data_IF_333899055915
#
_entry.id   IF_333899055915
#
_cell.length_a   1.000
_cell.length_b   1.000
_cell.length_c   1.000
_cell.angle_alpha   90.00
_cell.angle_beta   90.00
_cell.angle_gamma   90.00
#
_symmetry.space_group_name_H-M   'P 1'
#
loop_
_entity.id
_entity.type
_entity.pdbx_description
1 polymer ?
#
# COMPACT_ATOMS: atom_id res chain seq x y z
N UNK A 1 17.48 -4.71 26.05
CA UNK A 1 18.61 -4.29 24.92
C UNK A 1 18.65 -2.97 24.97
N UNK A 2 19.60 -2.56 25.16
CA UNK A 2 19.94 -1.24 24.53
C UNK A 2 20.74 -0.18 25.62
N UNK A 3 19.73 -0.28 27.34
CA UNK A 3 20.79 0.14 28.07
C UNK A 3 21.94 -0.02 28.91
N UNK A 4 22.32 -1.27 28.69
CA UNK A 4 23.30 -2.05 29.14
C UNK A 4 24.60 -1.92 27.99
N UNK A 5 24.64 -1.45 26.94
CA UNK A 5 25.94 -1.45 25.76
C UNK A 5 25.46 -2.68 24.87
N UNK A 6 24.30 -3.70 24.82
CA UNK A 6 24.71 -4.72 24.92
C UNK A 6 23.93 -5.08 23.04
N UNK A 7 24.19 -5.56 22.39
CA UNK A 7 24.18 -5.55 20.73
C UNK A 7 21.91 -6.08 20.84
N UNK A 8 21.66 -5.64 19.74
CA UNK A 8 20.20 -5.66 19.63
C UNK A 8 19.77 -5.82 18.47
N UNK A 9 19.14 -6.81 17.92
CA UNK A 9 18.57 -7.01 16.44
C UNK A 9 17.30 -6.58 16.93
N UNK A 10 16.69 -5.27 15.55
CA UNK A 10 15.26 -4.76 15.79
C UNK A 10 14.88 -5.64 14.50
N UNK A 11 13.98 -6.25 14.39
CA UNK A 11 12.65 -6.91 12.91
C UNK A 11 11.57 -6.35 13.00
N UNK A 12 10.93 -5.89 12.38
CA UNK A 12 9.64 -5.88 12.10
C UNK A 12 9.01 -6.13 10.81
N UNK A 13 7.78 -6.53 10.74
CA UNK A 13 6.66 -6.91 10.19
C UNK A 13 6.06 -5.83 9.56
N UNK A 14 5.77 -5.57 8.04
CA UNK A 14 5.28 -4.49 7.94
C UNK A 14 4.47 -5.39 6.39
N UNK A 15 3.33 -4.71 6.38
CA UNK A 15 2.14 -5.21 4.94
C UNK A 15 1.39 -4.15 5.45
N UNK A 16 0.21 -3.85 4.12
CA UNK A 16 -0.70 -2.61 3.79
C UNK A 16 -1.65 -3.42 4.31
N UNK A 17 -2.28 -4.40 4.49
CA UNK A 17 -3.14 -5.78 5.40
C UNK A 17 -3.18 -5.08 6.74
N UNK A 18 -2.10 -4.59 7.45
CA UNK A 18 -2.00 -3.88 8.61
C UNK A 18 -2.29 -2.80 9.05
N UNK A 19 -1.82 -2.03 8.07
CA UNK A 19 -2.29 -0.12 7.86
C UNK A 19 -3.99 -0.21 7.84
N UNK A 20 -4.32 -0.85 7.10
CA UNK A 20 -5.86 -0.69 6.67
C UNK A 20 -6.46 -1.59 7.71
N UNK A 21 -6.06 -2.58 9.01
CA UNK A 21 -6.22 -3.01 10.14
C UNK A 21 -6.65 -1.74 11.43
N UNK A 22 -5.09 -1.45 11.30
CA UNK A 22 -4.83 -0.15 12.38
C UNK A 22 -5.66 0.94 11.90
N UNK A 23 -6.40 1.02 10.85
CA UNK A 23 -7.28 2.72 10.89
C UNK A 23 -8.65 2.07 11.16
N UNK A 24 -9.20 0.85 10.86
CA UNK A 24 -10.75 0.04 11.47
C UNK A 24 -10.66 0.89 13.14
N UNK A 25 -9.60 0.67 13.66
CA UNK A 25 -9.52 0.71 15.14
C UNK A 25 -9.39 2.33 15.46
N UNK A 26 -9.55 3.21 14.61
CA UNK A 26 -9.77 4.34 14.85
C UNK A 26 -11.26 5.34 14.26
N UNK A 27 -12.11 4.48 13.58
CA UNK A 27 -13.31 4.69 13.22
C UNK A 27 -14.21 5.43 13.91
N UNK A 28 -14.45 4.83 15.59
CA UNK A 28 -15.63 5.28 16.32
C UNK A 28 -15.04 6.62 17.18
N UNK A 29 -13.47 6.83 16.67
CA UNK A 29 -13.56 8.60 17.36
C UNK A 29 -13.93 9.18 16.79
N UNK A 30 -13.83 10.84 17.42
CA UNK A 30 -13.90 11.73 16.93
C UNK A 30 -13.04 12.10 15.21
N UNK A 31 -13.39 12.90 14.44
CA UNK A 31 -13.01 13.37 13.38
C UNK A 31 -11.35 13.90 13.83
N UNK A 32 -11.41 14.83 14.62
CA UNK A 32 -9.32 15.12 14.72
C UNK A 32 -9.19 14.03 15.18
N UNK A 33 -9.14 12.83 16.53
CA UNK A 33 -8.43 11.92 16.79
C UNK A 33 -8.37 10.44 15.55
N UNK A 34 -9.61 10.78 14.90
CA UNK A 34 -9.31 9.50 13.41
C UNK A 34 -7.94 10.19 12.87
N UNK A 35 -8.17 11.97 12.46
CA UNK A 35 -7.06 12.57 11.56
C UNK A 35 -5.43 12.49 12.11
N UNK A 36 -4.98 12.40 13.82
CA UNK A 36 -4.10 12.60 14.03
C UNK A 36 -3.84 10.59 14.35
N UNK A 37 -4.30 10.01 14.32
CA UNK A 37 -4.46 8.70 14.18
C UNK A 37 -3.73 8.15 12.75
N UNK A 38 -4.38 8.75 11.93
CA UNK A 38 -4.25 8.52 10.23
C UNK A 38 -2.51 9.06 9.88
N UNK A 39 -2.04 10.20 10.55
CA UNK A 39 -1.17 10.88 10.20
C UNK A 39 -0.02 10.00 10.96
N UNK A 40 -0.04 9.49 12.25
CA UNK A 40 1.01 8.79 12.95
C UNK A 40 0.96 7.34 12.02
N UNK A 41 -0.21 6.46 11.66
CA UNK A 41 -0.05 5.17 10.74
C UNK A 41 1.20 5.76 9.35
N UNK A 42 0.46 6.75 8.71
CA UNK A 42 1.17 7.98 7.72
C UNK A 42 2.53 7.38 7.81
N UNK A 43 2.80 8.24 9.52
CA UNK A 43 4.43 8.06 9.66
C UNK A 43 5.12 6.77 9.35
N UNK A 44 4.46 5.73 10.25
CA UNK A 44 5.11 4.33 10.18
C UNK A 44 5.30 3.70 8.96
N UNK A 45 4.13 4.18 8.18
CA UNK A 45 4.41 3.47 6.38
C UNK A 45 5.43 4.18 5.71
N UNK A 46 5.68 5.50 5.79
CA UNK A 46 6.74 6.08 5.44
C UNK A 46 8.46 5.85 6.15
N UNK A 47 8.39 5.39 7.41
CA UNK A 47 9.45 4.69 7.84
C UNK A 47 9.67 2.84 7.57
N UNK A 48 8.23 2.35 7.16
CA UNK A 48 8.69 1.00 6.38
C UNK A 48 9.37 1.04 4.83
N UNK A 49 8.42 2.02 3.98
CA UNK A 49 8.30 2.07 2.83
C UNK A 49 9.94 2.58 2.53
N UNK A 50 10.76 3.72 3.65
CA UNK A 50 11.86 4.39 2.96
C UNK A 50 12.74 3.72 2.90
N UNK A 51 13.59 4.00 1.59
CA UNK A 51 15.22 3.55 1.52
C UNK A 51 15.92 4.49 2.01
N UNK A 52 15.76 5.33 2.84
CA UNK A 52 16.77 5.84 3.63
C UNK A 52 16.97 5.19 4.95
N UNK A 53 18.20 5.89 5.49
CA UNK A 53 18.86 5.26 6.81
C UNK A 53 17.62 4.91 8.11
N UNK A 54 17.70 3.91 8.41
CA UNK A 54 16.33 3.98 9.37
C UNK A 54 16.79 4.52 10.76
N UNK A 55 17.61 4.99 10.76
CA UNK A 55 18.86 5.79 12.35
C UNK A 55 18.23 7.39 11.85
N UNK A 56 18.54 7.76 10.74
CA UNK A 56 18.84 8.93 10.69
C UNK A 56 17.30 9.06 10.18
N UNK A 57 16.32 8.67 9.55
CA UNK A 57 14.73 9.02 10.15
C UNK A 57 14.10 9.04 11.42
N UNK A 58 14.38 8.24 12.35
CA UNK A 58 14.39 7.91 13.96
C UNK A 58 15.19 9.66 14.47
N UNK A 59 16.36 9.45 14.22
CA UNK A 59 17.11 10.72 14.79
C UNK A 59 16.62 11.83 14.46
N UNK A 60 15.86 12.40 13.00
CA UNK A 60 15.34 13.63 12.47
C UNK A 60 13.29 13.47 12.73
N UNK A 61 13.43 12.61 13.29
CA UNK A 61 11.54 12.60 13.73
C UNK A 61 11.74 12.41 15.24
N UNK A 62 12.87 12.55 16.08
CA UNK A 62 12.95 13.27 17.60
C UNK A 62 13.46 14.64 17.10
N UNK A 63 13.28 15.34 16.11
CA UNK A 63 14.25 16.55 16.23
C UNK A 63 15.68 16.79 16.10
N UNK A 64 16.51 15.43 16.37
CA UNK A 64 17.71 15.77 15.98
C UNK A 64 18.34 15.91 14.36
N UNK A 65 19.32 16.77 14.66
CA UNK A 65 20.12 16.50 12.63
C UNK A 65 21.24 15.92 13.20
N UNK A 66 21.17 14.79 12.03
CA UNK A 66 22.47 13.49 12.49
C UNK A 66 23.82 14.51 11.84
N UNK A 67 24.97 13.62 12.27
CA UNK A 67 26.26 14.12 11.54
C UNK A 67 26.29 13.25 10.74
N UNK A 68 25.93 12.34 9.97
CA UNK A 68 26.02 11.58 9.28
C UNK A 68 24.78 11.09 8.50
N UNK A 69 24.69 10.69 6.95
CA UNK A 69 24.39 10.42 6.15
C UNK A 69 23.46 8.55 6.28
N UNK A 70 24.47 8.18 6.81
CA UNK A 70 23.85 6.89 6.63
C UNK A 70 24.59 6.27 8.30
N UNK A 71 24.27 5.24 9.34
CA UNK A 71 24.69 4.98 10.18
C UNK A 71 25.61 3.42 9.36
N UNK A 72 25.33 2.90 8.43
CA UNK A 72 26.02 1.69 8.06
C UNK A 72 25.46 0.57 8.64
N UNK A 73 24.75 0.15 9.61
CA UNK A 73 24.30 -1.36 10.02
C UNK A 73 22.69 -1.32 10.08
N UNK A 74 21.98 0.40 9.44
CA UNK A 74 21.21 -1.26 8.90
C UNK A 74 20.49 -1.70 7.84
N UNK A 75 19.04 -2.48 7.81
CA UNK A 75 18.86 -3.00 6.51
C UNK A 75 19.28 -1.65 5.17
N UNK A 76 18.49 -0.58 5.13
CA UNK A 76 18.80 0.66 4.12
C UNK A 76 20.20 0.38 3.34
N UNK A 77 21.02 0.69 4.42
CA UNK A 77 22.30 0.91 4.29
C UNK A 77 22.86 -0.13 3.71
N UNK A 78 22.64 -1.24 4.72
CA UNK A 78 23.18 -2.61 3.81
C UNK A 78 22.92 -2.98 2.37
N UNK A 79 21.85 -2.50 2.01
CA UNK A 79 21.35 -2.96 1.28
C UNK A 79 20.79 -1.63 0.12
N UNK A 80 21.31 -0.89 -0.26
CA UNK A 80 20.78 0.44 -1.10
C UNK A 80 20.27 0.36 -1.62
N UNK A 81 18.87 0.80 -1.63
CA UNK A 81 18.46 1.26 -3.16
C UNK A 81 19.16 1.91 -3.89
N UNK A 82 18.54 1.63 -5.97
CA UNK A 82 18.87 2.58 -6.88
C UNK A 82 18.58 3.77 -6.51
N UNK A 83 19.26 4.83 -6.89
CA UNK A 83 19.30 5.93 -6.94
C UNK A 83 19.03 6.79 -7.95
N UNK A 84 18.12 8.05 -8.32
CA UNK A 84 18.02 8.93 -9.39
C UNK A 84 18.19 10.11 -8.79
N UNK A 85 18.98 10.95 -9.95
CA UNK A 85 18.46 12.49 -10.04
C UNK A 85 17.46 12.45 -10.01
N UNK A 86 17.08 13.39 -9.38
CA UNK A 86 15.73 14.03 -8.91
C UNK A 86 16.08 15.84 -8.50
N UNK A 87 16.51 16.13 -8.61
CA UNK A 87 17.06 17.73 -8.26
C UNK A 87 15.69 18.78 -9.02
N UNK A 88 15.62 18.53 -10.12
CA UNK A 88 14.57 19.40 -10.85
C UNK A 88 12.71 18.90 -10.58
N UNK A 89 12.83 17.74 -9.95
CA UNK A 89 11.42 16.92 -9.29
C UNK A 89 11.52 17.71 -8.04
N UNK A 90 12.62 17.64 -7.41
CA UNK A 90 12.52 18.19 -6.11
C UNK A 90 12.22 19.96 -5.95
N UNK A 91 12.59 20.28 -6.86
CA UNK A 91 12.70 22.11 -7.37
C UNK A 91 11.01 21.95 -7.74
N UNK A 92 10.47 21.36 -8.46
CA UNK A 92 9.08 21.27 -8.47
C UNK A 92 8.28 20.80 -7.76
N UNK A 93 8.68 19.82 -6.68
CA UNK A 93 7.42 19.89 -5.73
C UNK A 93 7.85 20.88 -4.92
N UNK A 94 8.71 21.35 -4.43
CA UNK A 94 9.09 22.84 -3.87
C UNK A 94 7.81 23.94 -4.24
N UNK A 95 8.17 24.09 -5.43
CA UNK A 95 7.12 25.33 -6.24
C UNK A 95 5.69 24.85 -6.06
N UNK A 96 5.01 23.41 -6.10
CA UNK A 96 4.03 23.07 -6.04
C UNK A 96 3.37 23.60 -4.26
N UNK A 97 4.44 23.20 -3.30
CA UNK A 97 3.71 23.54 -2.33
C UNK A 97 3.89 24.97 -1.63
N UNK A 98 4.62 25.96 -2.31
CA UNK A 98 4.52 27.52 -2.47
C UNK A 98 3.27 28.27 -3.30
N UNK A 99 2.83 27.53 -4.40
CA UNK A 99 1.76 27.67 -5.31
C UNK A 99 0.56 27.40 -4.56
N UNK A 100 0.46 26.40 -3.36
CA UNK A 100 -0.50 25.92 -2.43
C UNK A 100 -0.28 26.21 -1.20
N UNK A 101 0.64 27.68 -1.05
CA UNK A 101 0.48 28.46 -0.06
C UNK A 101 0.97 28.04 1.44
N UNK A 102 1.48 26.97 1.13
CA UNK A 102 2.55 25.86 2.48
C UNK A 102 1.06 25.50 3.37
N UNK A 103 -0.02 25.21 2.87
CA UNK A 103 -0.65 24.87 3.58
C UNK A 103 -1.41 23.30 3.81
N UNK A 104 -1.17 22.44 3.44
CA UNK A 104 -1.54 21.00 2.51
C UNK A 104 -0.58 20.23 3.37
N UNK A 105 -1.02 19.13 3.33
CA UNK A 105 -0.25 17.88 3.72
C UNK A 105 0.16 16.81 1.93
N UNK A 106 1.13 16.24 2.44
CA UNK A 106 2.00 15.65 1.71
C UNK A 106 1.13 14.85 0.04
N UNK A 107 0.22 14.10 0.76
CA UNK A 107 -0.63 13.67 -0.05
C UNK A 107 -1.15 14.57 -0.83
N UNK A 108 -2.07 15.96 0.13
CA UNK A 108 -2.58 16.57 -1.11
C UNK A 108 -1.88 17.35 -2.02
N UNK A 109 -0.60 17.46 -1.88
CA UNK A 109 0.37 18.09 -2.72
C UNK A 109 0.74 17.30 -3.46
N UNK A 110 0.71 15.57 -3.49
CA UNK A 110 0.71 14.74 -4.48
C UNK A 110 -0.61 14.64 -5.19
N UNK A 111 -1.59 14.56 -5.26
CA UNK A 111 -2.96 14.97 -6.06
C UNK A 111 -2.53 15.65 -6.58
N UNK A 112 -2.75 16.98 -6.27
CA UNK A 112 -2.23 18.37 -6.99
C UNK A 112 -1.13 18.03 -8.63
N UNK A 113 -0.14 17.61 -7.70
CA UNK A 113 1.13 17.45 -8.79
C UNK A 113 0.72 16.12 -9.87
N UNK A 114 0.24 15.20 -9.46
CA UNK A 114 -0.95 14.14 -10.52
C UNK A 114 -1.78 14.62 -11.35
N UNK A 115 -2.54 15.62 -11.09
CA UNK A 115 -3.68 16.08 -11.78
C UNK A 115 -4.76 15.47 -11.48
N UNK A 116 -5.02 15.19 -10.15
CA UNK A 116 -5.91 14.18 -9.22
C UNK A 116 -7.43 15.83 -9.47
N UNK A 117 -8.03 15.42 -10.34
CA UNK A 117 -9.76 16.25 -9.91
C UNK A 117 -10.45 15.59 -8.89
N UNK A 118 -10.31 15.96 -7.55
CA UNK A 118 -10.95 15.25 -6.20
C UNK A 118 -11.63 16.42 -6.09
N UNK A 119 -12.20 16.75 -5.00
CA UNK A 119 -13.31 17.18 -4.52
C UNK A 119 -12.63 18.37 -3.70
N UNK A 120 -11.69 17.83 -3.00
CA UNK A 120 -10.82 19.17 -2.83
C UNK A 120 -10.11 20.09 -3.39
N UNK A 121 -9.38 19.33 -4.55
CA UNK A 121 -8.48 20.12 -5.65
C UNK A 121 -9.58 21.23 -6.09
N UNK A 122 -10.86 20.79 -6.15
CA UNK A 122 -11.50 21.86 -7.01
C UNK A 122 -12.35 22.83 -5.43
N UNK A 123 -12.68 22.72 -4.69
CA UNK A 123 -13.12 23.44 -3.51
C UNK A 123 -11.94 24.37 -3.16
N UNK A 124 -10.20 24.05 -3.52
CA UNK A 124 -9.68 25.09 -2.98
C UNK A 124 -9.05 25.45 -4.22
N UNK A 125 -9.76 25.57 -5.26
CA UNK A 125 -8.93 25.68 -7.16
C UNK A 125 -7.88 25.35 -7.29
N UNK A 126 -7.18 24.75 -6.74
CA UNK A 126 -6.06 24.03 -7.15
C UNK A 126 -5.62 23.24 -8.43
N UNK A 127 -6.98 23.26 -8.94
CA UNK A 127 -7.17 22.40 -10.85
C UNK A 127 -6.22 24.16 -11.47
N UNK A 128 -6.23 24.79 -11.06
CA UNK A 128 -6.45 26.42 -11.81
C UNK A 128 -4.96 27.22 -11.37
N UNK A 129 -3.74 25.70 -10.67
CA UNK A 129 -2.23 27.15 -10.29
C UNK A 129 -1.62 26.42 -11.51
N UNK A 130 -0.31 26.53 -11.90
CA UNK A 130 0.18 26.14 -12.96
C UNK A 130 0.92 24.81 -12.82
N UNK A 131 1.44 24.77 -11.21
CA UNK A 131 2.08 23.41 -11.02
C UNK A 131 0.92 22.05 -11.17
N UNK A 132 -0.30 22.41 -11.06
CA UNK A 132 -1.66 21.55 -11.49
C UNK A 132 -0.96 20.34 -12.70
N UNK A 133 -0.87 18.85 -12.35
CA UNK A 133 -0.99 18.13 -13.38
C UNK A 133 0.64 18.03 -13.89
N UNK A 134 1.23 19.03 -13.37
CA UNK A 134 3.02 18.98 -14.31
C UNK A 134 3.90 17.48 -13.18
N UNK A 135 3.19 16.66 -12.54
CA UNK A 135 3.77 15.62 -12.17
C UNK A 135 3.74 13.94 -12.34
N UNK A 136 2.86 14.14 -13.88
CA UNK A 136 2.17 12.87 -13.97
C UNK A 136 3.53 12.12 -15.20
N UNK A 137 4.08 12.13 -15.08
CA UNK A 137 4.96 11.31 -15.80
C UNK A 137 6.15 10.48 -14.60
N UNK A 138 5.29 10.28 -13.49
CA UNK A 138 6.01 9.60 -12.12
C UNK A 138 4.66 9.43 -11.76
N UNK A 139 4.83 8.15 -10.70
CA UNK A 139 3.45 7.52 -9.97
C UNK A 139 3.98 8.11 -8.64
N UNK A 140 2.88 8.17 -8.03
CA UNK A 140 2.88 8.41 -6.38
C UNK A 140 4.02 8.41 -5.78
N UNK A 141 4.34 6.93 -5.28
CA UNK A 141 5.41 6.21 -4.74
C UNK A 141 6.34 7.49 -4.82
N UNK A 142 6.83 7.53 -6.09
CA UNK A 142 8.15 8.63 -6.83
C UNK A 142 8.17 9.80 -5.78
N UNK A 143 6.80 10.37 -6.05
CA UNK A 143 6.60 12.01 -5.27
C UNK A 143 6.98 11.78 -3.54
N UNK A 144 6.67 10.65 -2.97
CA UNK A 144 6.26 10.25 -1.86
C UNK A 144 7.88 10.59 -1.47
N UNK A 145 8.66 9.56 -2.21
CA UNK A 145 9.96 9.56 -1.83
C UNK A 145 10.71 10.81 -2.61
N UNK A 146 10.71 11.92 -2.90
CA UNK A 146 11.13 12.96 -3.12
C UNK A 146 10.37 13.66 -2.30
N UNK A 147 9.04 14.16 -2.08
CA UNK A 147 8.90 14.80 -0.62
C UNK A 147 9.40 14.22 0.84
N UNK A 148 9.95 13.20 0.91
CA UNK A 148 10.67 12.69 1.97
C UNK A 148 12.53 13.48 1.94
N UNK A 149 12.69 12.92 0.79
CA UNK A 149 13.72 13.17 0.22
C UNK A 149 14.24 14.75 0.93
N UNK A 150 13.51 15.85 0.49
CA UNK A 150 13.28 17.08 0.62
C UNK A 150 13.39 17.46 1.86
N UNK A 151 12.23 16.94 2.69
CA UNK A 151 12.85 16.89 4.12
C UNK A 151 13.74 16.17 4.92
N UNK A 152 14.47 15.57 4.34
CA UNK A 152 15.92 15.21 4.41
C UNK A 152 16.88 15.50 4.31
N UNK A 153 17.26 16.80 3.35
CA UNK A 153 17.58 17.82 3.15
C UNK A 153 17.00 18.85 3.67
N UNK A 154 16.23 19.03 4.22
CA UNK A 154 16.31 19.95 5.22
C UNK A 154 15.37 21.27 4.54
N UNK A 155 14.83 21.00 3.18
CA UNK A 155 14.35 21.98 1.96
C UNK A 155 13.07 22.11 2.88
N UNK A 156 12.36 21.40 3.24
CA UNK A 156 10.87 21.26 3.66
C UNK A 156 10.77 20.93 4.94
N UNK A 157 9.91 20.96 6.00
CA UNK A 157 9.62 21.17 7.22
C UNK A 157 8.22 20.22 7.40
N UNK A 158 8.03 19.43 8.12
CA UNK A 158 6.27 19.05 8.39
C UNK A 158 5.59 19.39 9.99
N UNK A 159 4.89 20.02 9.65
CA UNK A 159 4.32 20.64 11.24
C UNK A 159 3.37 19.91 11.69
N UNK A 160 3.69 18.91 12.58
CA UNK A 160 2.98 17.81 12.93
C UNK A 160 2.07 18.02 14.07
N UNK A 161 1.88 19.45 14.65
CA UNK A 161 0.71 19.95 15.48
C UNK A 161 -0.38 20.46 14.90
N UNK A 162 0.01 20.88 13.32
CA UNK A 162 -0.62 20.76 12.12
C UNK A 162 -1.20 19.74 11.45
N UNK A 163 -1.39 18.67 12.23
CA UNK A 163 -1.53 17.58 10.98
C UNK A 163 -0.84 17.36 10.10
N UNK A 164 0.65 17.68 9.55
CA UNK A 164 1.68 17.53 8.80
C UNK A 164 1.50 18.24 7.69
N UNK A 165 1.28 19.43 7.97
CA UNK A 165 1.30 20.14 6.94
C UNK A 165 2.85 20.72 6.30
N UNK A 166 3.00 20.67 4.92
CA UNK A 166 4.43 20.77 4.56
C UNK A 166 5.05 22.70 4.62
N UNK A 167 5.91 22.77 4.79
CA UNK A 167 6.57 24.24 4.92
C UNK A 167 8.02 24.17 4.16
N UNK A 168 8.23 25.35 4.04
CA UNK A 168 9.53 25.49 3.04
C UNK A 168 10.44 26.36 3.81
N UNK A 169 11.92 25.83 3.89
CA UNK A 169 12.26 26.56 4.83
C UNK A 169 13.15 27.43 4.00
N UNK A 170 14.24 28.18 4.49
CA UNK A 170 14.91 28.97 3.95
C UNK A 170 15.58 28.45 3.58
N UNK A 171 16.18 26.99 3.35
CA UNK A 171 17.38 26.80 2.47
C UNK A 171 16.34 26.31 1.00
N UNK A 172 15.20 25.65 1.61
CA UNK A 172 13.84 25.25 0.10
C UNK A 172 13.90 26.28 -0.77
N UNK A 173 14.00 27.76 0.24
CA UNK A 173 13.59 28.83 -0.56
C UNK A 173 14.80 29.11 -1.84
N UNK A 174 16.46 29.00 -1.31
CA UNK A 174 17.53 29.05 -2.05
C UNK A 174 17.94 28.05 -2.74
N UNK A 175 17.72 27.02 -2.58
CA UNK A 175 17.22 25.74 -3.61
C UNK A 175 16.52 26.04 -4.94
N UNK A 176 14.98 26.09 -4.40
CA UNK A 176 14.32 26.79 -6.06
C UNK A 176 14.77 28.00 -6.65
N UNK A 177 15.55 28.74 -6.09
CA UNK A 177 16.31 30.01 -7.03
C UNK A 177 17.67 29.36 -7.76
N UNK A 178 18.76 28.43 -6.89
CA UNK A 178 19.52 27.85 -7.09
C UNK A 178 19.74 26.48 -7.23
N UNK A 179 19.07 25.59 -7.48
CA UNK A 179 18.89 24.20 -7.53
C UNK A 179 20.54 23.39 -8.03
N UNK A 180 20.54 22.05 -7.28
CA UNK A 180 21.44 21.67 -7.28
C UNK A 180 21.22 20.10 -7.36
N UNK A 181 22.00 19.56 -8.12
CA UNK A 181 21.70 17.94 -8.19
C UNK A 181 21.29 17.16 -6.70
N UNK A 182 20.14 16.39 -6.65
CA UNK A 182 19.86 15.56 -5.65
C UNK A 182 19.53 14.36 -5.76
N UNK A 183 20.06 13.44 -5.88
CA UNK A 183 20.05 11.86 -5.37
C UNK A 183 19.11 11.41 -4.37
N UNK A 184 17.75 11.10 -5.25
CA UNK A 184 16.87 10.38 -4.70
C UNK A 184 16.48 8.86 -4.30
N UNK A 185 16.66 8.25 -3.63
CA UNK A 185 16.75 6.84 -3.33
C UNK A 185 15.26 6.39 -3.59
N UNK A 186 14.76 5.35 -4.60
CA UNK A 186 13.57 4.46 -4.56
C UNK A 186 12.86 4.24 -3.42
N UNK A 187 12.15 3.86 -2.89
CA UNK A 187 11.49 3.19 -2.18
C UNK A 187 10.83 2.02 -2.11
N UNK A 188 10.74 1.14 -1.19
CA UNK A 188 10.78 -0.14 -1.39
C UNK A 188 9.11 -0.19 -1.33
N UNK A 189 8.73 -0.79 -2.19
CA UNK A 189 7.81 -1.08 -3.00
C UNK A 189 7.38 -2.78 -2.16
N UNK A 190 6.24 -2.46 -1.32
CA UNK A 190 5.77 -3.90 -0.32
C UNK A 190 4.88 -3.86 -1.50
N UNK A 191 4.38 -4.58 -2.34
CA UNK A 191 3.59 -5.17 -2.92
C UNK A 191 3.48 -6.29 -2.20
N UNK A 192 2.35 -6.44 -1.94
CA UNK A 192 1.41 -7.96 -1.97
C UNK A 192 1.67 -8.43 -3.03
N UNK A 193 2.89 -8.88 -3.22
CA UNK A 193 3.20 -10.03 -4.41
C UNK A 193 2.08 -11.39 -4.40
N UNK A 194 1.86 -11.34 -3.25
CA UNK A 194 0.95 -12.45 -2.52
C UNK A 194 -0.60 -12.23 -3.28
N UNK A 195 -0.96 -11.37 -4.13
CA UNK A 195 -2.68 -11.82 -4.66
C UNK A 195 -2.04 -13.03 -5.14
N UNK A 196 -1.18 -13.34 -5.04
CA UNK A 196 -0.82 -14.86 -5.74
C UNK A 196 -0.28 -15.61 -4.52
N UNK A 197 0.79 -15.44 -3.82
CA UNK A 197 1.20 -16.41 -3.14
C UNK A 197 1.12 -15.61 -1.32
N UNK A 198 0.06 -16.07 -0.65
CA UNK A 198 0.40 -16.58 0.83
C UNK A 198 -0.51 -18.23 1.05
N UNK A 199 0.26 -18.77 1.13
CA UNK A 199 0.06 -19.54 2.54
C UNK A 199 1.62 -19.72 3.44
N UNK A 200 2.35 -18.43 4.07
CA UNK A 200 3.26 -19.12 4.76
C UNK A 200 2.46 -19.84 5.54
N UNK A 201 3.46 -21.51 4.84
CA UNK A 201 3.75 -22.92 5.86
C UNK A 201 4.12 -22.59 7.34
N UNK A 202 2.97 -22.76 7.98
CA UNK A 202 3.30 -22.83 9.34
C UNK A 202 3.69 -24.24 9.21
N UNK A 203 4.91 -25.02 9.00
CA UNK A 203 5.31 -26.17 9.03
C UNK A 203 4.76 -27.00 10.00
N UNK A 204 3.44 -27.70 9.89
CA UNK A 204 3.48 -28.79 10.74
C UNK A 204 3.34 -30.29 10.08
N UNK A 205 4.60 -30.98 10.26
CA UNK A 205 4.49 -31.98 9.36
C UNK A 205 3.79 -33.17 9.41
N UNK A 206 2.69 -33.16 8.02
CA UNK A 206 1.88 -34.03 8.07
C UNK A 206 1.81 -34.58 6.28
N UNK A 207 2.34 -35.53 5.36
CA UNK A 207 1.96 -35.84 4.86
C UNK A 207 0.71 -35.57 3.91
N UNK A 208 1.38 -35.46 2.03
CA UNK A 208 0.34 -35.76 1.17
C UNK A 208 -0.02 -34.91 0.12
N UNK A 209 0.66 -34.90 -1.21
CA UNK A 209 0.37 -34.52 -2.01
C UNK A 209 -0.41 -32.77 -2.75
N UNK A 210 1.19 -32.08 -3.28
CA UNK A 210 0.65 -30.55 -3.45
C UNK A 210 -0.47 -31.10 -4.99
N UNK A 211 -1.60 -30.19 -4.80
CA UNK A 211 -2.25 -30.47 -5.85
C UNK A 211 -2.35 -28.49 -5.94
N UNK A 212 -1.31 -27.80 -6.92
CA UNK A 212 -1.47 -26.73 -7.82
C UNK A 212 -2.79 -26.45 -7.85
N UNK A 213 -3.64 -25.43 -7.23
CA UNK A 213 -4.63 -24.81 -7.62
C UNK A 213 -4.72 -24.48 -9.05
N UNK A 214 -6.00 -24.80 -9.64
CA UNK A 214 -6.41 -24.53 -11.08
C UNK A 214 -6.85 -22.77 -11.61
N UNK A 215 -5.93 -22.33 -11.91
CA UNK A 215 -5.06 -20.66 -12.57
C UNK A 215 -6.52 -20.58 -13.37
N UNK A 216 -6.40 -21.64 -14.43
CA UNK A 216 -7.44 -21.04 -15.45
C UNK A 216 -8.80 -21.10 -14.86
N UNK A 217 -9.06 -21.94 -13.79
CA UNK A 217 -10.71 -21.67 -13.47
C UNK A 217 -10.80 -21.25 -12.15
N UNK A 218 -10.07 -20.55 -11.33
CA UNK A 218 -10.06 -19.48 -10.33
C UNK A 218 -9.99 -17.95 -11.49
N UNK A 219 -9.52 -17.96 -12.16
CA UNK A 219 -9.55 -16.66 -13.10
C UNK A 219 -11.27 -16.44 -14.16
N UNK A 220 -11.46 -17.66 -14.06
CA UNK A 220 -13.30 -17.92 -14.54
C UNK A 220 -13.81 -17.58 -13.43
N UNK A 221 -13.74 -18.05 -11.95
CA UNK A 221 -14.96 -17.81 -11.12
C UNK A 221 -14.40 -16.55 -10.74
N UNK A 222 -13.23 -15.60 -10.62
CA UNK A 222 -13.59 -14.66 -9.98
C UNK A 222 -14.03 -13.52 -11.21
N UNK A 223 -13.79 -13.55 -12.55
CA UNK A 223 -14.69 -13.19 -13.41
C UNK A 223 -16.35 -13.07 -13.01
N UNK A 224 -16.52 -14.68 -12.57
CA UNK A 224 -18.10 -14.68 -12.86
C UNK A 224 -18.39 -13.97 -11.43
N UNK A 225 -17.81 -14.05 -9.91
CA UNK A 225 -17.77 -13.51 -9.29
C UNK A 225 -18.24 -11.74 -9.16
N UNK A 226 -17.20 -10.86 -10.31
CA UNK A 226 -17.35 -9.71 -10.67
C UNK A 226 -18.65 -9.08 -11.22
N UNK A 227 -19.04 -10.22 -12.19
CA UNK A 227 -20.31 -10.19 -12.45
C UNK A 227 -21.98 -9.98 -12.24
N UNK A 228 -21.70 -11.04 -11.25
CA UNK A 228 -22.99 -10.84 -10.35
C UNK A 228 -22.36 -10.03 -9.30
N UNK A 229 -21.31 -9.36 -8.44
CA UNK A 229 -21.60 -8.29 -8.23
C UNK A 229 -21.92 -6.95 -8.24
N UNK A 230 -21.46 -7.18 -9.80
CA UNK A 230 -22.36 -5.88 -10.58
C UNK A 230 -23.62 -5.79 -10.62
N UNK A 231 -24.42 -7.08 -11.22
CA UNK A 231 -25.63 -7.38 -11.01
C UNK A 231 -26.75 -7.42 -10.19
N UNK A 232 -26.01 -7.50 -9.10
CA UNK A 232 -26.87 -7.42 -8.31
C UNK A 232 -26.50 -6.17 -6.94
N UNK A 233 -25.39 -5.05 -7.30
CA UNK A 233 -25.41 -4.40 -6.45
C UNK A 233 -24.55 -4.58 -5.26
N UNK A 234 -23.98 -5.65 -5.01
CA UNK A 234 -23.50 -5.94 -3.65
C UNK A 234 -22.02 -6.28 -3.63
N UNK A 235 -21.13 -5.74 -2.81
CA UNK A 235 -19.49 -6.00 -2.44
C UNK A 235 -19.27 -7.90 -2.92
N UNK A 236 -17.95 -8.33 -3.63
CA UNK A 236 -17.91 -9.51 -4.03
C UNK A 236 -17.65 -10.38 -2.94
N UNK A 237 -17.57 -9.86 -1.71
CA UNK A 237 -16.65 -10.41 -0.57
C UNK A 237 -18.50 -10.74 0.05
N UNK A 238 -19.56 -10.12 0.19
CA UNK A 238 -21.08 -10.37 0.30
C UNK A 238 -21.36 -11.71 -0.94
N UNK A 239 -20.96 -11.94 -0.94
CA UNK A 239 -21.58 -13.03 -3.36
C UNK A 239 -20.44 -14.31 -2.22
N UNK A 240 -19.01 -13.97 -2.80
CA UNK A 240 -17.85 -15.27 -2.42
C UNK A 240 -16.75 -14.47 -2.03
N UNK A 241 -16.20 -15.55 -1.07
CA UNK A 241 -14.71 -14.15 -0.79
C UNK A 241 -13.52 -15.60 -1.25
N UNK A 242 -12.51 -14.71 -1.70
CA UNK A 242 -11.20 -15.08 -2.56
C UNK A 242 -11.06 -16.51 -2.43
N UNK A 243 -11.14 -17.06 -0.72
CA UNK A 243 -10.43 -17.73 -0.40
C UNK A 243 -11.44 -19.16 -0.44
N UNK A 244 -13.21 -19.01 -0.81
CA UNK A 244 -13.85 -19.97 -0.96
C UNK A 244 -13.76 -20.12 -2.91
N UNK A 245 -12.84 -19.43 -3.45
CA UNK A 245 -12.92 -19.68 -4.77
C UNK A 245 -11.85 -20.37 -5.34
N UNK A 246 -10.34 -20.38 -4.18
CA UNK A 246 -9.53 -20.91 -4.12
C UNK A 246 -9.48 -22.27 -4.15
N UNK A 247 -10.76 -22.73 -2.81
CA UNK A 247 -11.18 -23.77 -2.34
C UNK A 247 -11.82 -24.79 -3.57
N UNK A 248 -12.38 -23.91 -4.47
CA UNK A 248 -13.30 -24.48 -5.12
C UNK A 248 -12.49 -25.02 -6.62
N UNK A 249 -11.07 -24.68 -6.64
CA UNK A 249 -10.70 -24.77 -7.68
C UNK A 249 -9.96 -26.37 -7.20
N UNK A 250 -9.56 -26.55 -6.22
CA UNK A 250 -9.20 -27.32 -5.21
C UNK A 250 -10.25 -29.21 -5.29
N UNK A 251 -11.16 -28.18 -5.28
CA UNK A 251 -12.67 -29.43 -4.57
C UNK A 251 -13.37 -29.89 -5.84
N UNK A 252 -13.28 -29.00 -6.68
CA UNK A 252 -14.13 -29.05 -8.08
C UNK A 252 -15.68 -29.59 -7.83
N UNK A 253 -15.94 -28.37 -6.93
CA UNK A 253 -17.59 -29.00 -6.18
C UNK A 253 -18.81 -28.50 -7.66
N UNK A 254 -19.35 -29.82 -8.09
CA UNK A 254 -20.34 -30.25 -8.87
C UNK A 254 -21.68 -29.85 -8.20
N UNK A 255 -22.04 -30.12 -7.26
CA UNK A 255 -23.15 -29.85 -6.53
C UNK A 255 -23.20 -28.76 -5.29
N UNK A 256 -24.68 -28.31 -5.24
CA UNK A 256 -24.71 -27.09 -4.40
C UNK A 256 -24.00 -28.25 -2.38
N UNK A 257 -24.16 -28.84 -2.69
CA UNK A 257 -24.16 -29.56 -1.31
C UNK A 257 -22.16 -29.74 -1.60
N UNK A 258 -21.74 -29.87 -2.08
CA UNK A 258 -20.19 -30.37 -2.25
C UNK A 258 -20.22 -28.78 -2.14
N UNK A 259 -19.95 -27.71 -2.70
CA UNK A 259 -19.99 -26.22 -2.92
C UNK A 259 -20.10 -25.53 -1.16
N UNK A 260 -21.24 -26.28 -0.36
CA UNK A 260 -20.81 -26.10 1.01
C UNK A 260 -20.53 -25.97 2.04
N UNK A 261 -19.39 -27.34 1.36
CA UNK A 261 -18.52 -27.86 2.23
C UNK A 261 -16.82 -27.06 1.95
N UNK A 262 -17.10 -26.45 0.72
CA UNK A 262 -16.06 -25.33 0.43
C UNK A 262 -15.44 -24.36 1.54
N UNK A 263 -14.32 -23.91 2.25
CA UNK A 263 -14.49 -23.26 2.87
C UNK A 263 -14.53 -21.64 3.28
N UNK A 264 -15.44 -21.29 3.96
CA UNK A 264 -16.42 -19.89 3.80
C UNK A 264 -17.16 -19.85 2.90
N UNK A 265 -18.23 -21.39 2.68
CA UNK A 265 -19.13 -21.16 1.49
C UNK A 265 -20.06 -21.78 3.05
N UNK A 266 -21.16 -21.20 3.95
CA UNK A 266 -21.94 -21.59 4.07
C UNK A 266 -23.79 -22.49 3.62
N UNK A 267 -24.25 -23.28 3.92
CA UNK A 267 -24.93 -23.54 3.05
C UNK A 267 -26.14 -22.37 2.94
N UNK A 268 -26.80 -21.97 3.17
CA UNK A 268 -27.18 -20.74 2.90
C UNK A 268 -26.60 -19.85 1.95
N UNK A 269 -25.20 -19.61 2.54
CA UNK A 269 -24.50 -18.73 1.17
C UNK A 269 -24.59 -19.47 -0.38
N UNK A 270 -24.39 -20.72 -0.09
CA UNK A 270 -24.33 -21.54 -1.51
C UNK A 270 -25.90 -22.07 -2.09
N UNK A 271 -26.68 -21.58 -1.38
CA UNK A 271 -28.22 -21.82 -1.83
C UNK A 271 -28.32 -20.89 -2.59
N UNK A 272 -28.08 -19.59 -1.66
CA UNK A 272 -28.45 -18.48 -3.02
C UNK A 272 -28.00 -17.74 -3.58
N UNK A 273 -26.37 -18.38 -3.86
CA UNK A 273 -25.09 -17.62 -4.68
C UNK A 273 -24.49 -18.69 -5.70
N UNK A 274 -24.77 -19.76 -5.07
CA UNK A 274 -24.01 -20.65 -5.68
C UNK A 274 -23.91 -21.48 -7.03
N UNK A 275 -25.07 -21.56 -7.51
CA UNK A 275 -26.08 -22.06 -8.64
C UNK A 275 -25.04 -21.80 -9.65
N UNK A 276 -24.48 -20.70 -10.15
CA UNK A 276 -23.89 -19.71 -11.42
C UNK A 276 -22.12 -20.57 -11.07
N UNK A 277 -21.76 -20.74 -9.66
CA UNK A 277 -20.57 -21.41 -9.48
C UNK A 277 -20.59 -22.98 -9.82
N UNK A 278 -21.66 -23.64 -9.55
CA UNK A 278 -21.39 -25.26 -9.93
C UNK A 278 -21.18 -25.06 -11.05
N UNK A 279 -22.12 -24.48 -11.80
CA UNK A 279 -22.64 -24.65 -13.44
C UNK A 279 -21.18 -24.32 -14.38
N UNK A 280 -20.67 -23.46 -13.91
CA UNK A 280 -18.81 -23.23 -14.49
C UNK A 280 -18.13 -24.48 -14.01
N UNK A 281 -18.32 -24.50 -12.64
CA UNK A 281 -17.45 -25.82 -12.29
C UNK A 281 -17.78 -26.79 -13.40
N UNK A 282 -18.93 -27.15 -13.18
CA UNK A 282 -19.09 -28.57 -14.17
C UNK A 282 -18.92 -28.40 -15.61
N UNK A 283 -19.08 -27.38 -16.19
CA UNK A 283 -18.76 -27.31 -17.30
C UNK A 283 -16.81 -27.52 -17.87
N UNK A 284 -16.34 -26.68 -16.54
CA UNK A 284 -15.19 -26.34 -16.77
C UNK A 284 -14.57 -27.95 -16.58
N UNK A 285 -14.81 -28.82 -15.63
CA UNK A 285 -14.56 -30.34 -15.29
C UNK A 285 -14.82 -31.20 -16.76
N UNK A 286 -16.22 -30.86 -17.56
CA UNK A 286 -16.20 -31.47 -18.02
C UNK A 286 -15.39 -30.98 -19.49
N UNK A 287 -15.27 -30.08 -20.43
CA UNK A 287 -14.33 -29.24 -20.90
C UNK A 287 -12.89 -29.79 -21.00
N UNK A 288 -12.59 -30.02 -19.51
CA UNK A 288 -10.90 -30.00 -19.78
C UNK A 288 -10.99 -31.39 -19.08
N UNK A 289 -11.86 -32.62 -19.03
CA UNK A 289 -11.76 -34.03 -18.44
C UNK A 289 -10.79 -34.10 -17.43
N UNK A 290 -11.76 -33.42 -15.87
CA UNK A 290 -10.67 -33.69 -15.00
C UNK A 290 -11.35 -34.43 -14.00
N UNK A 291 -10.53 -35.58 -13.58
CA UNK A 291 -10.29 -36.59 -12.74
C UNK A 291 -10.54 -35.90 -11.22
N UNK A 292 -12.01 -35.48 -10.84
CA UNK A 292 -12.64 -35.00 -9.34
C UNK A 292 -11.51 -36.17 -8.39
N UNK A 293 -10.94 -35.09 -7.09
CA UNK A 293 -10.51 -36.18 -5.66
C UNK A 293 -11.82 -36.50 -5.39
N UNK A 294 -11.82 -37.99 -5.34
CA UNK A 294 -12.66 -39.12 -4.84
C UNK A 294 -13.22 -38.67 -3.03
N UNK A 295 -14.17 -38.87 -2.74
CA UNK A 295 -14.52 -38.58 -0.92
C UNK A 295 -13.89 -39.94 -0.13
#
# INVERSE_FOLDING_TARGET
>A
AGRDGGEGVCVAFYSEKDVARLQKFYTDKNLTEQEQANQLVREVVSFAESSACRRMQLLQYFGEKPETENCGNCDNCLHPMPTVEAGDECRYALETIMAMKQSFKASEVIEVMLGKKTSFVKNYRLDQIEEFGGGTDHPAEFWQAVLRHCRFEGLITQEVELFGILKITPLGEQFIRQPYPIMVACDHVFRDDNEDDVDGELVTAGAGGSSAADEALYAQLKGLLRSMAQKEGLPTHVIMDDRSLKDMTLQYPCTIEELSRCTGVGIAKAQKHGQPFVDLIKSYVEDNEIERPQD
#
